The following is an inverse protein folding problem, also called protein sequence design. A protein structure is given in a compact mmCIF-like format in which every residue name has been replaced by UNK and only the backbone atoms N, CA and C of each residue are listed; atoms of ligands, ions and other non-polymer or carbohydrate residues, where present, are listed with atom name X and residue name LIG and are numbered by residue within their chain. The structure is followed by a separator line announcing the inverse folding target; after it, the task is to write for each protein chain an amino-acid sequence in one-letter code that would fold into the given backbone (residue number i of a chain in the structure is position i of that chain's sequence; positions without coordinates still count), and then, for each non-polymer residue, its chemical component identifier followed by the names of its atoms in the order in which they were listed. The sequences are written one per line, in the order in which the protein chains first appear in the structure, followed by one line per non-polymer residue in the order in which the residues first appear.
data_IF_562916272945
#
_entry.id   IF_562916272945
#
_cell.length_a   1.000
_cell.length_b   1.000
_cell.length_c   1.000
_cell.angle_alpha   90.00
_cell.angle_beta   90.00
_cell.angle_gamma   90.00
#
_symmetry.space_group_name_H-M   'P 1'
#
loop_
_entity.id
_entity.type
_entity.pdbx_description
1 polymer ?
#
# COMPACT_ATOMS: atom_id res chain seq x y z
N UNK A 1 9.94 3.88 42.56
CA UNK A 1 9.71 3.46 41.14
C UNK A 1 9.85 4.52 40.11
N UNK A 2 10.39 5.05 39.32
CA UNK A 2 10.70 6.01 38.02
C UNK A 2 9.48 6.95 37.59
N UNK A 3 8.32 6.04 37.63
CA UNK A 3 7.19 6.87 36.92
C UNK A 3 6.34 7.44 38.02
N UNK A 4 6.32 7.24 39.58
CA UNK A 4 5.29 7.63 40.44
C UNK A 4 5.13 9.32 40.05
N UNK A 5 3.81 9.93 40.19
CA UNK A 5 3.60 11.17 40.37
C UNK A 5 4.02 11.61 41.31
N UNK A 6 4.65 13.15 41.29
CA UNK A 6 5.51 13.33 42.53
C UNK A 6 4.48 14.04 43.72
N UNK A 7 4.87 13.77 44.73
CA UNK A 7 3.39 13.78 46.03
C UNK A 7 3.53 15.43 46.01
N UNK A 8 2.66 15.63 46.74
CA UNK A 8 1.87 17.12 47.29
C UNK A 8 2.98 17.88 47.71
N UNK A 9 3.81 17.04 48.50
CA UNK A 9 5.14 17.80 49.44
C UNK A 9 6.04 18.05 48.63
N UNK A 10 6.52 17.28 47.75
CA UNK A 10 7.49 17.58 46.60
C UNK A 10 7.45 18.58 45.74
N UNK A 11 6.14 18.27 45.47
CA UNK A 11 5.53 19.30 44.28
C UNK A 11 5.44 20.74 44.95
N UNK A 12 5.18 21.08 46.38
CA UNK A 12 5.81 22.37 46.72
C UNK A 12 6.61 22.68 47.66
N UNK A 13 7.78 21.73 47.42
CA UNK A 13 8.96 22.22 47.60
C UNK A 13 10.00 22.62 46.59
N UNK A 14 9.27 21.94 45.24
CA UNK A 14 9.56 22.63 44.02
C UNK A 14 9.43 23.80 43.40
N UNK A 15 7.99 23.84 43.63
CA UNK A 15 7.50 25.69 43.78
C UNK A 15 8.10 26.83 44.60
N UNK A 16 8.19 26.20 45.74
CA UNK A 16 9.31 26.62 46.45
C UNK A 16 10.73 27.41 45.78
N UNK A 17 11.48 26.40 45.18
CA UNK A 17 12.62 26.54 44.82
C UNK A 17 12.88 27.23 44.08
N UNK A 18 11.76 27.34 42.88
CA UNK A 18 11.29 28.25 41.83
C UNK A 18 10.88 29.67 42.01
N UNK A 19 10.53 29.86 43.48
CA UNK A 19 9.50 31.01 43.71
C UNK A 19 8.38 31.13 43.38
N UNK A 20 7.96 29.87 42.87
CA UNK A 20 6.48 30.04 42.81
C UNK A 20 6.01 29.22 43.75
N UNK A 21 4.19 30.23 44.20
CA UNK A 21 3.06 29.49 45.41
C UNK A 21 2.19 28.60 45.07
N UNK A 22 2.39 28.55 43.80
CA UNK A 22 1.25 27.71 43.01
C UNK A 22 1.23 27.44 41.71
N UNK A 23 1.13 25.69 41.17
CA UNK A 23 0.91 25.55 39.71
C UNK A 23 0.34 26.84 38.75
N UNK A 24 -0.99 27.51 38.76
CA UNK A 24 -1.24 28.61 38.31
C UNK A 24 -0.38 29.90 38.11
N UNK A 25 0.98 29.88 39.16
CA UNK A 25 1.62 31.34 38.99
C UNK A 25 2.48 30.95 37.74
N UNK A 26 2.67 29.54 37.69
CA UNK A 26 3.66 29.55 36.59
C UNK A 26 2.77 29.67 35.26
N UNK A 27 1.53 30.21 34.96
CA UNK A 27 0.89 30.64 33.79
C UNK A 27 0.73 31.71 34.17
N UNK A 28 1.35 32.43 34.89
CA UNK A 28 1.11 34.28 35.21
C UNK A 28 1.39 34.90 33.85
N UNK A 29 1.97 34.71 32.82
CA UNK A 29 2.39 34.95 31.33
C UNK A 29 1.04 34.83 30.38
N UNK A 30 0.23 34.51 31.09
CA UNK A 30 -0.79 34.18 29.95
C UNK A 30 -2.08 34.93 30.87
N UNK A 31 -2.57 36.28 30.41
CA UNK A 31 -3.44 37.00 30.58
C UNK A 31 -4.81 36.33 31.38
N UNK A 32 -5.66 36.93 32.25
CA UNK A 32 -6.60 36.04 33.12
C UNK A 32 -8.08 35.56 31.97
N UNK A 33 -7.97 37.05 31.30
CA UNK A 33 -9.22 36.98 30.10
C UNK A 33 -9.00 35.86 29.16
N UNK A 34 -7.68 35.01 28.50
CA UNK A 34 -7.03 33.84 28.14
C UNK A 34 -7.10 33.30 28.35
N UNK A 35 -7.39 32.79 30.00
CA UNK A 35 -6.94 31.56 30.38
C UNK A 35 -8.31 30.55 30.42
N UNK A 36 -8.72 29.51 30.38
CA UNK A 36 -9.61 28.61 30.45
C UNK A 36 -9.67 27.93 31.65
N UNK A 37 -11.10 28.66 32.07
CA UNK A 37 -11.48 28.75 33.36
C UNK A 37 -12.36 27.55 34.22
N UNK A 38 -12.71 26.75 32.88
CA UNK A 38 -13.71 25.32 33.29
C UNK A 38 -12.63 24.03 32.68
N UNK A 39 -13.01 23.10 33.41
CA UNK A 39 -12.63 21.89 32.50
C UNK A 39 -12.78 21.51 31.19
N UNK A 40 -11.91 20.74 30.33
CA UNK A 40 -12.39 20.05 28.63
C UNK A 40 -13.12 19.60 29.03
N UNK A 41 -14.10 19.55 28.13
CA UNK A 41 -15.29 18.75 27.60
C UNK A 41 -14.69 17.71 27.00
N UNK A 42 -14.13 16.93 27.65
CA UNK A 42 -13.71 15.11 27.17
C UNK A 42 -14.20 14.69 28.33
N UNK A 43 -14.31 12.88 27.70
CA UNK A 43 -14.87 11.77 28.54
C UNK A 43 -13.89 12.06 29.31
N UNK A 44 -14.49 11.40 31.04
CA UNK A 44 -14.01 11.42 32.43
C UNK A 44 -13.03 10.24 32.04
N UNK A 45 -12.07 9.69 32.73
CA UNK A 45 -11.24 9.02 32.83
C UNK A 45 -11.95 7.98 33.34
N UNK A 46 -11.70 6.28 32.32
CA UNK A 46 -12.64 5.28 32.54
C UNK A 46 -11.31 3.44 32.77
N UNK A 47 -12.17 3.46 33.54
CA UNK A 47 -11.07 2.00 34.12
C UNK A 47 -10.82 0.68 32.75
N UNK A 48 -10.17 0.19 32.60
CA UNK A 48 -9.56 -0.59 31.75
C UNK A 48 -10.97 -1.25 30.85
N UNK A 49 -11.78 -2.21 31.59
CA UNK A 49 -12.84 -2.59 31.52
C UNK A 49 -14.17 -2.04 30.86
N UNK A 50 -13.99 -1.12 31.29
CA UNK A 50 -15.03 0.36 30.90
C UNK A 50 -14.95 0.62 28.98
N UNK A 51 -13.50 0.82 29.26
CA UNK A 51 -13.06 1.02 27.41
C UNK A 51 -13.02 -0.19 26.45
N UNK A 52 -12.89 -1.56 27.33
CA UNK A 52 -12.67 -2.94 26.55
C UNK A 52 -14.29 -2.77 26.27
N UNK A 53 -15.62 -2.65 27.21
CA UNK A 53 -16.80 -2.31 26.58
C UNK A 53 -17.15 -2.03 25.61
N UNK A 54 -17.34 -0.50 26.01
CA UNK A 54 -17.24 0.88 24.97
C UNK A 54 -16.62 0.45 23.54
N UNK A 55 -15.63 0.00 23.30
CA UNK A 55 -14.93 -0.48 21.93
C UNK A 55 -15.57 -1.69 21.47
N UNK A 56 -16.16 -2.58 22.14
CA UNK A 56 -16.22 -3.70 21.51
C UNK A 56 -17.87 -3.25 21.20
N UNK A 57 -18.60 -2.60 21.78
CA UNK A 57 -19.75 -2.47 21.30
C UNK A 57 -19.63 -1.09 20.07
N UNK A 58 -18.71 -0.49 20.04
CA UNK A 58 -18.46 0.16 19.13
C UNK A 58 -18.00 -0.65 17.75
N UNK A 59 -17.38 -1.30 17.74
CA UNK A 59 -16.88 -2.59 16.86
C UNK A 59 -18.06 -3.20 16.07
N UNK A 60 -19.26 -3.64 17.05
CA UNK A 60 -20.14 -4.28 16.76
C UNK A 60 -21.09 -3.68 15.98
N UNK A 61 -21.06 -2.00 15.47
CA UNK A 61 -21.36 -1.10 14.52
C UNK A 61 -20.95 -1.41 13.29
N UNK A 62 -19.78 -2.03 13.38
CA UNK A 62 -19.11 -1.98 11.80
C UNK A 62 -19.70 -3.41 10.94
N UNK A 63 -19.19 -3.41 9.76
CA UNK A 63 -19.91 -4.31 8.76
C UNK A 63 -19.18 -5.30 8.60
N UNK A 64 -18.55 -6.00 10.25
CA UNK A 64 -18.10 -7.08 10.15
C UNK A 64 -18.27 -8.85 9.74
N UNK A 65 -19.71 -8.69 9.44
CA UNK A 65 -20.34 -10.16 8.67
C UNK A 65 -20.59 -9.76 7.50
N UNK A 66 -20.00 -9.01 6.82
CA UNK A 66 -20.36 -8.58 5.01
C UNK A 66 -19.51 -9.10 4.33
N UNK A 67 -19.86 -10.15 3.36
CA UNK A 67 -19.08 -10.21 2.34
C UNK A 67 -18.29 -8.83 1.68
N UNK A 68 -17.26 -8.81 1.05
CA UNK A 68 -17.02 -7.71 0.55
C UNK A 68 -16.04 -8.08 -0.89
N UNK A 69 -16.88 -7.43 -1.77
CA UNK A 69 -16.12 -7.45 -3.06
C UNK A 69 -15.10 -6.09 -3.36
N UNK A 70 -15.11 -5.64 -2.77
CA UNK A 70 -14.29 -4.62 -2.82
C UNK A 70 -12.86 -4.49 -2.69
N UNK A 71 -11.86 -3.92 -3.67
CA UNK A 71 -10.49 -4.20 -4.19
C UNK A 71 -9.87 -2.67 -4.23
N UNK A 72 -9.12 -2.44 -5.05
CA UNK A 72 -8.99 -1.07 -5.42
C UNK A 72 -7.18 -0.72 -4.63
N UNK A 73 -6.94 -1.69 -4.35
CA UNK A 73 -5.28 -1.36 -4.20
C UNK A 73 -5.72 -1.76 -2.59
N UNK A 74 -6.17 -2.33 -2.13
CA UNK A 74 -6.22 -2.71 -1.04
C UNK A 74 -7.53 -4.15 -0.53
N UNK A 75 -6.39 -5.01 -0.21
CA UNK A 75 -7.00 -6.63 -0.61
C UNK A 75 -7.46 -7.13 0.92
N UNK A 76 -8.81 -7.97 0.63
CA UNK A 76 -8.83 -8.98 1.73
C UNK A 76 -8.17 -10.07 1.80
N UNK A 77 -7.52 -10.40 2.48
CA UNK A 77 -6.93 -11.84 2.42
C UNK A 77 -6.92 -12.63 3.61
N UNK A 78 -6.96 -14.21 3.73
CA UNK A 78 -6.44 -14.75 5.07
C UNK A 78 -4.99 -14.30 5.41
N UNK A 79 -5.42 -14.19 6.62
CA UNK A 79 -4.14 -13.84 7.53
C UNK A 79 -3.38 -14.90 8.70
N UNK A 80 -2.31 -15.34 8.60
CA UNK A 80 -2.56 -16.71 9.34
C UNK A 80 -2.01 -16.30 10.75
N UNK A 81 -2.88 -16.89 11.60
CA UNK A 81 -2.48 -16.44 12.92
C UNK A 81 -1.19 -16.11 13.64
N UNK A 82 -0.34 -17.18 12.94
CA UNK A 82 1.26 -17.00 13.55
C UNK A 82 1.66 -15.51 13.69
N UNK A 83 1.55 -15.14 12.66
CA UNK A 83 1.48 -13.46 12.53
C UNK A 83 1.26 -12.91 13.80
N UNK A 84 0.75 -13.06 14.30
CA UNK A 84 0.01 -12.04 15.57
C UNK A 84 0.90 -12.48 16.64
N UNK A 85 0.69 -14.00 16.29
CA UNK A 85 1.59 -14.37 17.60
C UNK A 85 3.63 -14.32 17.86
N UNK A 86 3.88 -13.98 16.60
CA UNK A 86 5.09 -13.53 16.21
C UNK A 86 5.86 -11.86 16.63
N UNK A 87 4.58 -11.11 15.95
CA UNK A 87 4.77 -9.79 15.96
C UNK A 87 4.99 -9.61 17.49
N UNK A 88 3.85 -9.86 17.98
CA UNK A 88 3.81 -8.97 19.85
C UNK A 88 4.65 -9.80 20.40
N UNK A 89 5.86 -10.43 20.13
CA UNK A 89 7.20 -10.87 21.10
C UNK A 89 8.04 -9.03 21.12
N UNK A 90 8.37 -9.25 22.62
CA UNK A 90 8.91 -7.86 22.51
C UNK A 90 10.15 -7.34 21.74
N UNK A 91 11.28 -8.51 21.48
CA UNK A 91 12.23 -7.76 20.61
C UNK A 91 11.60 -7.51 19.70
N UNK A 92 11.06 -7.73 18.60
CA UNK A 92 10.26 -7.18 17.42
C UNK A 92 8.90 -5.83 17.86
N UNK A 93 8.47 -6.08 18.66
CA UNK A 93 7.01 -4.99 18.92
C UNK A 93 7.64 -3.85 19.43
N UNK A 94 8.90 -3.83 20.58
CA UNK A 94 9.10 -2.52 20.90
C UNK A 94 10.95 -2.20 20.69
N UNK A 95 10.81 -3.01 19.39
CA UNK A 95 12.10 -2.40 18.12
C UNK A 95 11.85 -1.51 17.61
N UNK A 96 12.85 -0.27 17.29
CA UNK A 96 12.68 1.09 16.29
C UNK A 96 13.31 0.32 15.58
N UNK A 97 14.22 2.12 15.02
CA UNK A 97 15.15 2.10 13.97
C UNK A 97 16.45 0.99 14.68
N UNK A 98 17.05 -0.01 13.19
CA UNK A 98 18.28 -0.95 13.97
C UNK A 98 19.33 0.18 14.02
N UNK A 99 19.79 1.24 14.66
CA UNK A 99 20.62 2.00 13.97
C UNK A 99 22.53 1.24 14.87
N UNK A 100 22.08 0.80 15.99
CA UNK A 100 23.14 0.22 16.56
C UNK A 100 23.39 -1.41 16.12
N UNK A 101 24.07 -1.82 15.17
CA UNK A 101 24.03 -3.22 14.77
C UNK A 101 24.60 -4.43 15.75
N UNK A 102 25.17 -3.67 16.75
CA UNK A 102 25.90 -4.82 18.04
C UNK A 102 24.62 -5.25 18.34
N UNK A 103 23.59 -4.79 18.64
CA UNK A 103 22.13 -5.07 19.49
C UNK A 103 20.70 -5.50 18.99
N UNK A 104 21.03 -5.13 17.47
CA UNK A 104 19.92 -5.53 16.73
C UNK A 104 19.88 -6.27 15.69
N UNK A 105 20.64 -7.43 16.38
CA UNK A 105 21.35 -8.15 14.61
C UNK A 105 19.96 -9.02 14.14
N UNK A 106 19.52 -9.48 14.87
CA UNK A 106 18.04 -10.04 14.50
C UNK A 106 17.06 -9.35 14.12
N UNK A 107 16.53 -7.70 14.09
CA UNK A 107 16.01 -7.04 13.33
C UNK A 107 16.33 -7.06 12.34
N UNK A 108 17.94 -6.44 11.64
CA UNK A 108 18.36 -6.67 10.97
C UNK A 108 18.02 -7.49 9.70
N UNK A 109 18.63 -8.84 10.26
CA UNK A 109 18.39 -9.80 9.65
C UNK A 109 17.39 -10.08 9.24
N UNK A 110 16.19 -10.16 9.82
CA UNK A 110 14.75 -9.92 9.65
C UNK A 110 14.27 -9.34 8.11
N UNK A 111 14.95 -7.83 7.84
CA UNK A 111 14.73 -6.50 7.43
C UNK A 111 15.75 -6.93 5.60
N UNK A 112 16.92 -8.04 6.18
CA UNK A 112 17.70 -8.75 4.97
C UNK A 112 16.56 -9.54 4.15
N UNK A 113 16.17 -10.47 5.50
CA UNK A 113 15.66 -11.16 4.43
C UNK A 113 14.32 -10.36 3.82
N UNK A 114 13.48 -9.85 4.13
CA UNK A 114 12.81 -9.28 3.31
C UNK A 114 13.23 -8.50 2.09
N UNK A 115 14.25 -7.72 2.38
CA UNK A 115 14.59 -7.21 1.01
C UNK A 115 14.69 -8.29 -0.45
N UNK A 116 15.40 -9.48 0.40
CA UNK A 116 16.05 -10.81 -0.77
C UNK A 116 14.30 -11.16 -1.26
N UNK A 117 13.64 -11.76 -0.16
CA UNK A 117 11.98 -12.20 -0.40
C UNK A 117 11.55 -11.58 -1.53
N UNK A 118 11.54 -9.71 -1.76
CA UNK A 118 11.23 -8.98 -2.37
C UNK A 118 11.72 -8.97 -4.17
N UNK A 119 13.00 -8.62 -3.29
CA UNK A 119 13.92 -8.73 -4.85
C UNK A 119 13.84 -9.92 -5.59
N UNK A 120 13.51 -11.57 -4.81
CA UNK A 120 13.19 -12.90 -5.73
C UNK A 120 11.42 -12.38 -6.44
N UNK A 121 10.76 -12.03 -5.84
CA UNK A 121 9.21 -12.36 -6.11
C UNK A 121 9.13 -11.44 -7.59
N UNK A 122 9.65 -10.09 -7.23
CA UNK A 122 9.91 -8.60 -8.37
C UNK A 122 10.92 -9.21 -9.62
N UNK A 123 11.71 -10.33 -9.45
CA UNK A 123 12.91 -10.50 -10.53
C UNK A 123 14.01 -9.14 -10.37
N UNK A 124 14.14 -8.65 -9.93
CA UNK A 124 15.14 -7.27 -9.43
C UNK A 124 15.84 -7.68 -9.06
N UNK A 125 17.10 -7.15 -8.43
CA UNK A 125 18.57 -7.14 -7.89
C UNK A 125 18.73 -6.69 -6.62
N UNK A 126 17.66 -5.34 -6.06
CA UNK A 126 17.76 -5.59 -4.83
C UNK A 126 16.87 -4.45 -4.26
N UNK A 127 16.15 -5.02 -3.21
CA UNK A 127 14.77 -4.48 -2.83
C UNK A 127 15.18 -3.63 -1.41
N UNK A 128 14.30 -2.11 -0.76
CA UNK A 128 15.18 -1.54 -0.01
C UNK A 128 14.18 -2.14 1.49
N UNK A 129 14.19 -2.02 2.37
CA UNK A 129 13.78 -1.93 3.97
C UNK A 129 11.73 -1.93 4.04
N UNK A 130 11.42 -0.95 3.29
CA UNK A 130 10.01 -0.85 2.97
C UNK A 130 9.85 0.35 2.53
N UNK A 131 8.89 1.04 2.24
CA UNK A 131 8.07 2.34 2.09
C UNK A 131 7.09 2.63 3.11
N UNK A 132 6.12 3.49 2.94
CA UNK A 132 4.94 3.54 3.88
C UNK A 132 4.12 3.12 3.14
N UNK A 133 3.81 3.43 1.90
CA UNK A 133 2.40 2.18 1.41
C UNK A 133 2.84 2.33 -0.54
N UNK A 134 2.38 1.57 -0.79
CA UNK A 134 2.62 1.23 -2.79
C UNK A 134 2.59 2.67 -3.25
N UNK A 135 1.85 4.01 -2.89
CA UNK A 135 1.72 5.22 -3.57
C UNK A 135 2.93 5.85 -3.37
N UNK A 136 3.24 5.87 -2.23
CA UNK A 136 4.59 6.59 -2.02
C UNK A 136 5.81 5.88 -2.92
N UNK A 137 6.02 4.94 -2.50
CA UNK A 137 6.77 3.84 -3.48
C UNK A 137 6.64 4.31 -4.85
N UNK A 138 5.83 4.55 -5.48
CA UNK A 138 5.27 4.78 -6.62
C UNK A 138 5.99 6.26 -7.28
N UNK A 139 5.44 7.23 -6.59
CA UNK A 139 5.98 8.47 -6.56
C UNK A 139 6.98 8.86 -6.33
N UNK A 140 7.84 8.03 -5.11
CA UNK A 140 9.68 8.28 -5.33
C UNK A 140 10.59 7.51 -6.30
N UNK A 141 9.80 6.28 -6.89
CA UNK A 141 10.24 5.11 -8.08
C UNK A 141 10.46 6.04 -9.29
N UNK A 142 9.37 7.05 -9.51
CA UNK A 142 9.77 8.11 -10.44
C UNK A 142 10.24 9.75 -10.26
N UNK A 143 10.39 9.84 -9.06
CA UNK A 143 12.11 10.64 -8.41
C UNK A 143 13.08 10.10 -8.65
N UNK A 144 13.11 9.24 -8.50
CA UNK A 144 14.26 8.16 -8.46
C UNK A 144 14.85 7.96 -9.67
N UNK A 145 13.97 7.88 -11.10
CA UNK A 145 13.94 7.79 -12.47
C UNK A 145 14.73 9.21 -12.66
N UNK A 146 14.05 10.48 -12.83
CA UNK A 146 14.48 11.59 -12.82
C UNK A 146 16.05 11.82 -12.27
N UNK A 147 15.89 11.54 -10.98
CA UNK A 147 17.76 11.49 -10.14
C UNK A 147 18.57 10.52 -11.41
N UNK A 148 18.28 9.13 -11.77
CA UNK A 148 19.30 8.57 -12.48
C UNK A 148 19.81 9.04 -13.74
N UNK A 149 18.34 9.14 -14.79
CA UNK A 149 18.45 9.74 -16.33
C UNK A 149 19.01 11.29 -16.30
N UNK A 150 18.64 12.36 -15.30
CA UNK A 150 19.03 13.50 -15.26
C UNK A 150 17.41 14.31 -16.11
N UNK A 151 17.14 13.54 -16.70
CA UNK A 151 15.86 14.31 -17.29
C UNK A 151 14.58 14.30 -16.45
N UNK A 152 13.55 15.30 -16.93
CA UNK A 152 12.90 16.31 -16.29
C UNK A 152 11.24 16.03 -16.81
N UNK A 153 10.89 14.56 -17.46
CA UNK A 153 9.54 14.83 -17.82
C UNK A 153 9.33 13.23 -17.64
N UNK A 154 7.79 12.69 -16.88
CA UNK A 154 7.15 11.34 -16.84
C UNK A 154 6.11 11.38 -17.40
N UNK A 155 6.01 10.31 -17.67
CA UNK A 155 4.69 9.68 -18.84
C UNK A 155 4.30 8.62 -17.74
N UNK A 156 2.60 8.63 -17.84
CA UNK A 156 1.89 8.02 -16.56
C UNK A 156 0.77 7.14 -17.03
N UNK A 157 0.61 6.02 -17.23
CA UNK A 157 -0.76 5.60 -17.74
C UNK A 157 -1.69 5.67 -16.86
N UNK A 158 -2.97 6.24 -17.64
CA UNK A 158 -4.50 6.35 -16.84
C UNK A 158 -4.96 5.15 -16.19
N UNK A 159 -4.15 3.57 -16.47
CA UNK A 159 -4.58 2.72 -15.87
C UNK A 159 -3.48 2.16 -14.57
N UNK A 160 -2.65 2.95 -14.44
CA UNK A 160 -2.56 3.36 -12.27
C UNK A 160 -2.78 3.81 -11.97
N UNK A 161 -3.20 2.78 -10.50
CA UNK A 161 -4.30 3.36 -9.47
C UNK A 161 -4.45 4.76 -8.94
N UNK A 162 -5.78 5.57 -9.13
CA UNK A 162 -6.12 6.91 -8.87
C UNK A 162 -5.21 7.56 -8.00
N UNK A 163 -5.79 6.87 -6.61
CA UNK A 163 -4.75 7.98 -5.74
C UNK A 163 -3.30 7.83 -5.93
N UNK A 164 -2.81 7.08 -6.68
CA UNK A 164 -1.43 6.46 -6.76
C UNK A 164 -0.74 7.95 -7.74
N UNK A 165 -1.66 7.92 -9.17
CA UNK A 165 -1.58 9.23 -9.64
C UNK A 165 -1.71 10.45 -8.91
N UNK A 166 -2.59 10.71 -8.04
CA UNK A 166 -2.49 12.54 -7.47
C UNK A 166 -1.77 12.08 -6.30
N UNK A 167 -1.04 11.06 -5.69
CA UNK A 167 -0.05 11.25 -4.74
C UNK A 167 1.57 11.81 -5.61
N UNK A 168 1.68 10.78 -6.73
CA UNK A 168 2.74 11.42 -7.57
C UNK A 168 2.50 12.89 -8.04
N UNK A 169 1.09 12.89 -8.54
CA UNK A 169 1.08 14.38 -9.00
C UNK A 169 1.25 15.66 -7.52
N UNK A 170 1.31 15.25 -6.82
CA UNK A 170 1.62 15.95 -5.00
C UNK A 170 3.02 16.03 -5.35
N UNK A 171 3.80 15.47 -5.72
CA UNK A 171 5.25 15.26 -5.72
C UNK A 171 5.62 16.22 -7.03
N UNK A 172 5.36 15.68 -8.03
CA UNK A 172 5.61 16.00 -8.72
C UNK A 172 5.22 18.08 -9.38
N UNK A 173 4.26 18.14 -8.86
CA UNK A 173 4.07 19.87 -8.69
C UNK A 173 5.09 20.35 -8.14
N UNK A 174 5.24 19.72 -6.54
CA UNK A 174 5.94 20.99 -5.89
C UNK A 174 8.00 20.97 -6.22
N UNK A 175 8.13 19.74 -7.18
CA UNK A 175 9.71 19.36 -8.12
C UNK A 175 9.81 20.27 -9.32
N UNK A 176 8.47 20.60 -9.69
CA UNK A 176 8.36 20.95 -11.38
C UNK A 176 8.36 20.48 -12.31
N UNK A 177 7.93 18.97 -12.43
CA UNK A 177 8.48 17.82 -12.89
C UNK A 177 6.95 17.87 -13.58
N UNK A 178 7.07 18.15 -15.01
CA UNK A 178 6.12 17.61 -16.04
C UNK A 178 5.37 16.12 -15.92
N UNK A 179 4.57 15.89 -16.22
CA UNK A 179 4.08 14.30 -16.19
C UNK A 179 2.75 14.48 -17.47
N UNK A 180 2.50 13.72 -17.87
CA UNK A 180 2.02 13.40 -19.31
C UNK A 180 1.00 11.91 -18.71
N UNK A 181 -0.26 12.08 -18.35
CA UNK A 181 -1.32 10.65 -18.64
C UNK A 181 -1.49 10.20 -20.14
N UNK A 182 -1.06 9.17 -20.13
CA UNK A 182 -1.77 8.21 -21.33
C UNK A 182 -3.17 7.31 -21.69
N UNK A 183 -3.60 7.68 -22.21
CA UNK A 183 -5.39 6.56 -22.63
C UNK A 183 -5.07 5.10 -22.00
N UNK A 184 -5.90 4.77 -22.21
CA UNK A 184 -6.07 2.69 -22.52
C UNK A 184 -7.11 2.61 -23.42
N UNK A 185 -6.51 1.88 -24.30
CA UNK A 185 -7.44 0.79 -25.03
C UNK A 185 -8.79 0.47 -24.61
N UNK A 186 -9.45 0.93 -25.19
CA UNK A 186 -11.19 0.44 -24.74
C UNK A 186 -11.42 -1.21 -24.87
N UNK A 187 -10.92 -1.81 -25.53
CA UNK A 187 -11.50 -2.96 -25.73
C UNK A 187 -10.67 -3.77 -24.41
N UNK A 188 -9.31 -3.59 -24.40
CA UNK A 188 -8.46 -4.58 -23.66
C UNK A 188 -8.38 -4.08 -22.11
N UNK A 189 -8.86 -2.41 -22.00
CA UNK A 189 -8.18 -1.67 -21.00
C UNK A 189 -7.01 -1.41 -20.07
N UNK A 190 -5.88 -2.17 -21.43
CA UNK A 190 -4.63 -1.85 -21.41
C UNK A 190 -4.36 -0.35 -21.63
N UNK A 191 -3.03 -0.31 -21.55
CA UNK A 191 -2.28 0.85 -21.52
C UNK A 191 -2.72 1.51 -23.15
N UNK A 192 -2.99 2.66 -23.97
CA UNK A 192 -2.72 2.17 -24.94
C UNK A 192 -0.83 2.68 -25.85
N UNK A 193 -0.83 1.45 -26.81
CA UNK A 193 0.75 1.34 -27.04
C UNK A 193 1.28 2.59 -27.97
N UNK A 194 0.12 2.66 -28.82
CA UNK A 194 0.32 4.04 -29.45
C UNK A 194 0.59 5.23 -29.00
N UNK A 195 -0.22 5.31 -27.97
CA UNK A 195 -0.46 6.86 -27.77
C UNK A 195 1.10 6.98 -26.41
N UNK A 196 1.18 5.80 -26.38
CA UNK A 196 2.52 5.91 -25.14
C UNK A 196 3.67 6.06 -26.07
N UNK A 197 3.68 4.90 -26.90
CA UNK A 197 4.61 5.48 -28.33
C UNK A 197 5.17 6.75 -28.67
N UNK A 198 3.93 7.81 -28.84
CA UNK A 198 3.73 9.30 -28.98
C UNK A 198 4.07 10.29 -28.09
N UNK A 199 4.10 10.02 -26.92
CA UNK A 199 4.48 10.55 -25.37
C UNK A 199 5.59 10.90 -25.35
N UNK A 200 6.27 9.29 -25.07
CA UNK A 200 7.24 9.08 -25.07
C UNK A 200 8.86 9.43 -26.17
N UNK A 201 9.45 10.55 -25.32
CA UNK A 201 10.47 11.29 -26.29
C UNK A 201 12.00 11.29 -24.85
N UNK A 202 12.88 11.57 -25.56
CA UNK A 202 13.80 11.71 -25.43
C UNK A 202 14.36 12.85 -24.03
N UNK A 203 13.30 13.37 -23.72
CA UNK A 203 13.40 14.03 -22.32
C UNK A 203 12.44 13.45 -21.53
N UNK A 204 12.12 12.39 -21.88
CA UNK A 204 11.40 11.60 -20.63
C UNK A 204 12.37 10.62 -19.81
N UNK A 205 12.13 11.04 -18.50
CA UNK A 205 12.73 10.33 -17.44
C UNK A 205 11.79 8.97 -17.24
N UNK A 206 10.80 9.06 -16.66
CA UNK A 206 10.06 7.39 -16.40
C UNK A 206 8.91 7.38 -17.29
N UNK A 207 8.57 5.99 -17.84
CA UNK A 207 7.19 5.78 -18.05
C UNK A 207 7.11 4.98 -16.32
N UNK A 208 5.97 4.92 -15.71
CA UNK A 208 4.97 4.56 -15.22
C UNK A 208 3.53 3.44 -15.55
N UNK A 209 3.81 2.34 -14.88
CA UNK A 209 2.47 1.56 -15.58
C UNK A 209 2.31 0.40 -14.23
N UNK A 210 1.26 0.18 -14.28
CA UNK A 210 0.99 -0.71 -12.77
C UNK A 210 0.09 -2.03 -13.59
N UNK A 211 0.82 -3.59 -13.09
CA UNK A 211 0.58 -4.37 -13.45
C UNK A 211 0.31 -5.16 -12.83
N UNK A 212 -0.87 -6.35 -12.00
CA UNK A 212 -2.06 -6.18 -13.02
C UNK A 212 -2.63 -4.35 -12.62
N UNK A 213 -3.74 -3.98 -13.83
CA UNK A 213 -3.69 -2.33 -13.08
C UNK A 213 -4.87 -2.30 -12.50
N UNK A 214 -5.58 -0.92 -12.69
CA UNK A 214 -6.11 -0.68 -11.92
C UNK A 214 -7.65 -0.95 -12.51
N UNK A 215 -7.96 -1.58 -13.47
CA UNK A 215 -8.82 -2.52 -13.95
C UNK A 215 -8.84 -4.08 -13.69
N UNK A 216 -8.22 -4.45 -13.13
CA UNK A 216 -7.59 -5.92 -12.79
C UNK A 216 -6.51 -6.48 -14.03
N UNK A 217 -6.61 -5.78 -15.04
CA UNK A 217 -5.92 -6.46 -16.39
C UNK A 217 -4.29 -6.34 -16.59
N UNK A 218 -3.76 -7.18 -17.03
CA UNK A 218 -2.48 -7.42 -17.08
C UNK A 218 -1.80 -6.69 -18.19
N UNK A 219 -0.82 -5.91 -17.64
CA UNK A 219 -0.27 -4.76 -18.98
C UNK A 219 0.29 -5.82 -19.61
N UNK A 220 1.08 -5.47 -20.80
CA UNK A 220 2.21 -6.08 -21.63
C UNK A 220 3.90 -5.20 -21.55
N UNK A 221 4.43 -5.49 -20.95
CA UNK A 221 5.40 -5.28 -20.22
C UNK A 221 6.34 -5.10 -20.82
N UNK A 222 6.84 -6.40 -21.82
CA UNK A 222 7.79 -6.00 -22.80
C UNK A 222 7.58 -5.07 -23.81
N UNK A 223 6.13 -5.45 -24.39
CA UNK A 223 6.14 -4.32 -25.84
C UNK A 223 6.33 -2.77 -24.80
N UNK A 224 5.74 -2.41 -23.26
CA UNK A 224 6.38 -0.90 -22.87
C UNK A 224 7.29 -0.63 -22.74
N UNK A 225 8.20 -1.91 -22.28
CA UNK A 225 9.63 -1.30 -22.39
C UNK A 225 10.43 -1.11 -23.16
N UNK A 226 10.29 -1.94 -24.45
CA UNK A 226 10.73 -1.53 -25.58
C UNK A 226 10.39 -0.09 -25.87
N UNK A 227 9.05 0.30 -25.64
CA UNK A 227 8.90 1.99 -26.22
C UNK A 227 9.66 3.14 -25.05
N UNK A 228 10.14 2.43 -24.12
CA UNK A 228 10.63 3.19 -22.81
C UNK A 228 11.87 3.27 -22.96
N UNK A 229 12.60 2.43 -23.35
CA UNK A 229 13.99 1.91 -23.48
C UNK A 229 14.10 2.60 -24.90
N UNK A 230 13.88 2.36 -25.76
CA UNK A 230 13.94 3.02 -27.58
C UNK A 230 14.59 4.37 -27.01
N UNK A 231 13.86 5.33 -26.07
CA UNK A 231 14.18 6.54 -26.19
C UNK A 231 14.87 6.69 -24.64
N UNK A 232 15.68 5.82 -24.04
CA UNK A 232 16.49 5.84 -22.66
C UNK A 232 15.19 5.92 -21.61
N UNK A 233 14.34 6.30 -21.57
CA UNK A 233 13.10 6.59 -20.18
C UNK A 233 13.47 4.81 -19.62
N UNK A 234 13.16 4.88 -18.21
CA UNK A 234 13.26 4.03 -17.44
C UNK A 234 11.64 3.67 -17.22
N UNK A 235 11.69 2.34 -17.37
CA UNK A 235 10.15 2.00 -17.01
C UNK A 235 10.33 1.24 -15.30
N UNK A 236 9.12 1.95 -15.03
CA UNK A 236 8.59 1.86 -13.42
C UNK A 236 7.52 0.72 -13.91
N UNK A 237 7.14 -0.18 -12.83
CA UNK A 237 6.18 -1.21 -13.16
C UNK A 237 5.60 -0.93 -11.10
N UNK A 238 4.52 -0.56 -11.03
CA UNK A 238 3.62 -0.62 -10.00
C UNK A 238 2.90 -1.69 -9.99
N UNK A 239 2.84 -2.49 -8.99
CA UNK A 239 2.03 -3.66 -8.58
C UNK A 239 1.24 -3.50 -6.89
N UNK A 240 -0.18 -3.36 -7.26
CA UNK A 240 -0.75 -2.85 -6.33
C UNK A 240 -1.32 -4.26 -5.35
N UNK A 241 -1.17 -5.21 -5.90
CA UNK A 241 -1.86 -6.31 -5.51
C UNK A 241 -0.61 -7.46 -6.05
N UNK A 242 0.11 -7.96 -4.70
CA UNK A 242 1.38 -8.43 -4.75
C UNK A 242 1.45 -9.90 -4.30
N UNK A 243 0.40 -10.22 -4.23
CA UNK A 243 0.03 -12.02 -4.10
C UNK A 243 -0.15 -12.44 -5.91
N UNK A 244 -0.23 -11.46 -7.16
CA UNK A 244 -0.60 -12.10 -8.31
C UNK A 244 0.87 -12.46 -8.77
N UNK A 245 1.59 -12.02 -8.09
CA UNK A 245 3.24 -12.30 -8.43
C UNK A 245 3.54 -13.97 -8.34
N UNK A 246 2.39 -14.36 -7.49
CA UNK A 246 2.26 -15.78 -7.50
C UNK A 246 2.19 -17.20 -8.96
N UNK A 247 1.30 -16.18 -9.59
CA UNK A 247 0.91 -16.71 -10.96
C UNK A 247 0.80 -15.85 -12.19
N UNK A 248 1.25 -14.55 -11.90
CA UNK A 248 1.82 -13.65 -12.97
C UNK A 248 3.14 -13.09 -13.26
N UNK A 249 3.87 -13.43 -14.26
CA UNK A 249 5.52 -12.88 -14.54
C UNK A 249 5.76 -11.79 -13.73
N UNK A 250 7.03 -12.17 -13.18
CA UNK A 250 7.85 -10.99 -12.48
C UNK A 250 8.20 -9.77 -13.50
N UNK A 251 8.22 -8.86 -13.56
CA UNK A 251 8.36 -7.38 -14.66
C UNK A 251 9.70 -7.58 -14.88
N UNK A 252 10.58 -8.35 -15.24
CA UNK A 252 12.10 -8.54 -15.06
C UNK A 252 12.94 -6.98 -16.15
N UNK A 253 11.93 -6.77 -17.05
CA UNK A 253 12.43 -5.81 -18.35
C UNK A 253 12.24 -4.74 -17.52
N UNK A 254 11.50 -4.07 -16.30
CA UNK A 254 11.40 -3.03 -15.74
C UNK A 254 12.84 -2.25 -15.04
N UNK A 255 13.44 -1.09 -14.99
CA UNK A 255 14.28 -0.98 -14.20
C UNK A 255 14.08 -0.82 -13.06
N UNK A 256 12.29 -0.11 -12.71
CA UNK A 256 12.01 0.22 -11.17
C UNK A 256 11.04 -0.47 -11.15
N UNK A 257 10.84 -1.15 -9.92
CA UNK A 257 9.15 -1.96 -9.20
C UNK A 257 8.84 -0.98 -8.15
N UNK A 258 7.67 -0.66 -8.12
CA UNK A 258 7.20 -0.22 -7.04
C UNK A 258 6.17 -1.04 -6.50
N UNK A 259 6.04 -1.33 -5.15
CA UNK A 259 5.12 -2.60 -4.90
C UNK A 259 4.16 -2.22 -3.29
N UNK A 260 3.22 -2.61 -3.25
CA UNK A 260 2.65 -2.43 -2.00
C UNK A 260 2.04 -3.92 -1.50
N UNK A 261 2.91 -4.36 -0.51
CA UNK A 261 3.05 -5.85 0.17
C UNK A 261 2.10 -6.05 1.24
N UNK A 262 0.53 -5.10 1.28
CA UNK A 262 0.17 -5.70 2.04
C UNK A 262 -1.24 -6.74 2.23
N UNK A 263 -1.18 -7.55 1.05
CA UNK A 263 -1.80 -8.67 0.88
C UNK A 263 -0.69 -9.76 1.09
N UNK A 264 1.06 -9.48 1.57
CA UNK A 264 0.85 -10.23 2.19
C UNK A 264 0.83 -10.24 4.14
N UNK A 265 -0.12 -10.44 4.35
CA UNK A 265 -0.53 -10.75 5.40
C UNK A 265 -0.56 -9.60 6.89
N UNK A 266 -0.93 -8.46 6.14
CA UNK A 266 -0.96 -7.25 6.83
C UNK A 266 -2.56 -7.04 6.65
N UNK A 267 -3.29 -6.67 8.08
CA UNK A 267 -4.86 -6.37 7.90
C UNK A 267 -5.39 -4.94 7.58
N UNK A 268 -6.27 -4.78 6.61
CA UNK A 268 -6.74 -3.43 6.47
C UNK A 268 -6.82 -1.81 7.29
N UNK A 269 -6.96 -2.51 8.38
CA UNK A 269 -6.88 -1.53 9.82
C UNK A 269 -7.39 -0.54 9.46
N UNK A 270 -8.41 -0.18 8.93
CA UNK A 270 -9.25 1.29 8.74
C UNK A 270 -8.57 1.89 7.76
N UNK A 271 -7.40 1.46 6.82
CA UNK A 271 -6.67 2.06 5.71
C UNK A 271 -5.15 2.24 6.09
N UNK A 272 -4.25 1.39 6.69
CA UNK A 272 -3.15 0.96 7.27
C UNK A 272 -2.88 0.82 8.39
N UNK A 273 -1.80 0.87 9.09
CA UNK A 273 -0.40 1.11 8.18
C UNK A 273 -0.53 -0.10 7.08
N UNK A 274 0.51 0.83 5.59
CA UNK A 274 0.68 -0.50 4.84
C UNK A 274 1.76 -0.98 4.62
N UNK A 275 2.63 -1.24 3.13
CA UNK A 275 3.95 -1.80 3.14
C UNK A 275 4.42 -1.34 1.66
N UNK A 276 4.54 -0.23 1.76
CA UNK A 276 5.08 -0.25 0.34
C UNK A 276 7.03 -0.53 0.27
N UNK A 277 7.16 -0.95 -0.99
CA UNK A 277 8.47 -0.99 -1.27
C UNK A 277 8.57 -0.50 -2.82
N UNK A 278 10.57 0.04 -2.45
CA UNK A 278 10.77 0.06 -4.03
C UNK A 278 12.21 -1.38 -4.09
N UNK A 279 11.87 -1.68 -5.69
CA UNK A 279 13.07 -2.86 -6.13
C UNK A 279 13.26 -2.25 -7.28
N UNK A 280 14.18 -2.58 -7.76
CA UNK A 280 15.56 -2.22 -8.34
C UNK A 280 16.99 -3.00 -9.04
N UNK A 281 17.20 -2.46 -10.04
CA UNK A 281 18.62 -3.35 -10.49
C UNK A 281 19.48 -2.56 -10.36
N UNK A 282 20.54 -3.26 -9.87
CA UNK A 282 21.74 -2.76 -8.98
C UNK A 282 22.44 -1.88 -9.51
N UNK A 283 22.22 -1.22 -10.83
CA UNK A 283 23.07 -0.38 -11.19
C UNK A 283 22.58 1.38 -10.76
N UNK A 284 21.12 0.90 -10.34
CA UNK A 284 19.93 2.28 -9.28
C UNK A 284 20.38 2.00 -7.70
N UNK A 285 21.06 1.37 -7.13
CA UNK A 285 21.03 0.91 -6.01
C UNK A 285 21.31 2.39 -4.83
N UNK A 286 21.92 3.21 -5.60
CA UNK A 286 22.86 4.39 -4.63
C UNK A 286 21.49 5.71 -4.98
N UNK A 287 20.80 5.49 -5.76
CA UNK A 287 19.68 6.13 -6.41
C UNK A 287 18.18 5.80 -5.50
N UNK A 288 18.44 4.86 -4.28
CA UNK A 288 17.25 4.30 -4.39
C UNK A 288 16.97 4.80 -2.86
N UNK A 289 15.38 5.44 -2.94
CA UNK A 289 14.79 5.88 -1.62
C UNK A 289 14.84 5.02 -0.48
N UNK A 290 14.84 5.17 0.87
CA UNK A 290 14.85 4.40 1.87
C UNK A 290 15.56 3.51 2.13
N UNK A 291 15.48 3.05 3.57
CA UNK A 291 16.94 2.18 4.22
C UNK A 291 16.78 0.78 4.12
N UNK A 292 18.28 0.45 3.84
CA UNK A 292 19.15 -0.55 3.09
C UNK A 292 19.62 -1.43 4.11
N UNK A 293 19.48 -2.50 4.45
CA UNK A 293 20.40 -4.07 5.11
C UNK A 293 21.35 -3.90 4.21
N UNK A 294 22.62 -4.22 4.60
CA UNK A 294 23.92 -5.41 3.59
C UNK A 294 24.48 -6.46 4.75
N UNK A 295 24.74 -7.18 4.16
CA UNK A 295 25.24 -8.50 4.95
C UNK A 295 26.77 -7.42 5.07
N UNK A 296 27.09 -8.06 5.73
CA UNK A 296 29.47 -8.10 6.37
C UNK A 296 29.32 -8.90 7.24
N UNK A 297 30.97 -9.00 7.20
CA UNK A 297 31.49 -10.06 8.29
C UNK A 297 31.90 -9.30 9.75
N UNK A 298 31.83 -9.71 11.01
CA UNK A 298 32.69 -9.09 12.57
C UNK A 298 33.81 -9.32 11.87
N UNK A 299 34.29 -8.87 13.19
CA UNK A 299 36.44 -8.48 13.18
C UNK A 299 36.72 -10.47 13.66
N UNK A 300 35.95 -11.24 13.64
CA UNK A 300 36.29 -12.44 13.95
C UNK A 300 35.50 -13.15 12.57
N UNK A 301 35.08 -12.83 11.80
CA UNK A 301 34.59 -13.36 10.35
C UNK A 301 33.52 -14.14 10.92
N UNK A 302 32.58 -13.79 11.28
CA UNK A 302 31.19 -14.06 11.39
C UNK A 302 30.60 -13.69 10.84
N UNK A 303 28.85 -14.15 9.81
CA UNK A 303 28.27 -12.94 9.68
C UNK A 303 27.43 -12.17 10.40
N UNK A 304 27.53 -11.16 10.17
CA UNK A 304 26.43 -9.90 10.44
C UNK A 304 25.86 -9.43 9.50
N UNK A 305 24.78 -8.20 10.06
CA UNK A 305 24.30 -7.44 9.45
C UNK A 305 24.35 -5.67 9.90
N UNK A 306 24.33 -4.99 8.81
CA UNK A 306 24.05 -3.31 8.88
C UNK A 306 23.42 -2.93 8.33
N UNK A 307 22.69 -1.12 8.88
CA UNK A 307 22.85 -0.47 8.12
C UNK A 307 23.55 0.24 6.87
N UNK A 308 23.07 0.00 5.80
CA UNK A 308 23.99 0.53 4.76
C UNK A 308 23.73 1.53 3.86
N UNK A 309 25.02 1.91 3.42
CA UNK A 309 24.44 3.85 2.66
C UNK A 309 23.86 4.59 2.69
N UNK A 310 23.73 4.99 4.54
CA UNK A 310 23.38 5.84 5.01
C UNK A 310 23.60 7.24 4.68
N UNK A 311 24.91 7.26 3.71
CA UNK A 311 24.72 8.81 3.35
C UNK A 311 23.95 9.05 2.44
N UNK A 312 23.14 8.67 2.25
CA UNK A 312 21.96 8.86 1.35
C UNK A 312 20.79 9.71 2.00
N UNK A 313 20.75 9.08 3.37
CA UNK A 313 19.57 9.30 4.09
C UNK A 313 19.53 11.21 4.86
N UNK A 314 18.13 11.71 4.78
CA UNK A 314 17.99 13.15 5.35
C UNK A 314 18.82 13.94 6.46
N UNK A 315 18.74 12.81 7.61
CA UNK A 315 19.25 13.41 8.53
C UNK A 315 21.08 13.00 8.59
N UNK A 316 21.48 12.56 7.69
CA UNK A 316 23.18 12.99 7.37
C UNK A 316 23.23 14.12 5.65
N UNK A 317 22.13 14.19 5.12
CA UNK A 317 22.13 14.95 4.11
C UNK A 317 21.33 16.11 4.03
N UNK A 318 20.74 16.51 5.16
CA UNK A 318 19.65 17.49 4.76
C UNK A 318 18.86 17.77 3.79
N UNK A 319 18.76 18.80 3.24
CA UNK A 319 18.81 18.86 2.06
C UNK A 319 18.28 18.68 0.28
N UNK A 320 20.00 18.24 0.93
CA UNK A 320 20.72 16.99 -0.52
C UNK A 320 20.26 16.02 -0.36
N UNK A 321 19.55 15.41 0.43
CA UNK A 321 19.10 13.60 0.56
C UNK A 321 18.39 13.64 -1.20
N UNK A 322 18.52 11.98 -0.47
CA UNK A 322 18.17 11.23 -2.02
C UNK A 322 16.46 11.58 -1.83
N UNK A 323 15.89 11.71 -0.65
CA UNK A 323 14.69 11.37 -0.54
C UNK A 323 14.41 12.06 1.02
N UNK A 324 12.86 12.32 0.64
CA UNK A 324 12.24 12.68 2.33
C UNK A 324 12.03 11.69 3.03
N UNK A 325 12.17 10.30 2.34
CA UNK A 325 11.81 9.59 3.38
C UNK A 325 12.52 9.07 4.27
N UNK A 326 12.29 9.04 5.66
CA UNK A 326 12.98 9.09 6.86
C UNK A 326 12.86 7.80 8.05
N UNK A 327 11.95 6.89 7.40
CA UNK A 327 11.76 5.50 8.23
C UNK A 327 10.84 4.71 7.31
N UNK A 328 10.75 3.40 7.33
CA UNK A 328 10.03 2.76 7.27
C UNK A 328 8.43 1.70 7.86
N UNK A 329 8.12 0.38 7.54
CA UNK A 329 6.82 0.05 7.87
C UNK A 329 8.19 -1.28 8.45
N UNK A 330 8.88 -1.45 9.56
CA UNK A 330 9.79 -2.36 9.83
C UNK A 330 8.73 -3.07 10.38
N UNK A 331 7.84 -3.12 11.22
CA UNK A 331 7.26 -4.15 11.97
C UNK A 331 6.21 -4.64 11.29
N UNK A 332 5.24 -3.84 10.47
CA UNK A 332 4.52 -4.32 8.77
C UNK A 332 5.21 -5.22 7.49
N UNK A 333 6.77 -4.77 7.32
CA UNK A 333 7.21 -5.57 6.67
C UNK A 333 7.58 -7.22 7.51
N UNK A 334 7.98 -6.89 8.74
CA UNK A 334 8.03 -8.54 9.59
C UNK A 334 6.69 -9.34 8.95
N UNK A 335 5.53 -8.76 9.26
CA UNK A 335 4.44 -9.61 8.79
C UNK A 335 4.48 -9.88 7.56
N UNK A 336 4.62 -9.50 6.65
CA UNK A 336 5.14 -9.79 5.47
C UNK A 336 6.01 -10.76 5.13
N UNK A 337 7.07 -11.01 5.70
CA UNK A 337 8.48 -11.55 5.89
C UNK A 337 7.73 -13.16 6.29
N UNK A 338 6.70 -13.07 7.32
CA UNK A 338 6.42 -14.27 8.30
C UNK A 338 5.43 -15.10 7.10
N UNK A 339 4.65 -14.37 6.36
CA UNK A 339 3.85 -14.51 5.31
C UNK A 339 3.88 -15.20 4.63
N UNK A 340 5.25 -14.53 3.97
CA UNK A 340 6.10 -15.20 3.05
C UNK A 340 6.64 -16.54 3.35
N UNK A 341 7.15 -16.52 4.42
CA UNK A 341 7.89 -17.61 4.75
C UNK A 341 7.22 -19.06 5.23
N UNK A 342 5.38 -18.71 5.87
CA UNK A 342 4.50 -19.55 6.30
C UNK A 342 4.31 -20.17 5.03
N UNK A 343 3.86 -19.16 3.92
CA UNK A 343 3.05 -20.05 2.63
C UNK A 343 4.40 -20.65 1.85
N UNK A 344 5.30 -20.02 1.49
CA UNK A 344 6.81 -20.58 0.86
C UNK A 344 6.16 -20.56 -0.10
N UNK A 345 6.79 -20.85 -1.37
CA UNK A 345 7.17 -20.59 -2.76
C UNK A 345 5.68 -21.34 -3.73
N UNK A 346 5.37 -22.59 -2.78
CA UNK A 346 4.11 -23.09 -3.36
C UNK A 346 2.93 -23.10 -2.90
N UNK A 347 3.32 -22.39 -1.59
CA UNK A 347 1.56 -21.72 -1.25
C UNK A 347 1.56 -20.66 -1.56
N UNK A 348 2.13 -19.47 -2.23
CA UNK A 348 1.90 -18.06 -2.37
C UNK A 348 1.32 -18.49 -3.95
N UNK A 349 1.96 -19.44 -4.46
CA UNK A 349 1.27 -19.95 -5.83
C UNK A 349 -0.01 -20.28 -5.96
N UNK A 350 -0.12 -21.32 -5.04
CA UNK A 350 -1.73 -22.20 -4.77
C UNK A 350 -2.76 -20.52 -3.99
N UNK A 351 -2.31 -19.77 -3.23
CA UNK A 351 -2.97 -18.61 -2.80
C UNK A 351 -3.22 -18.01 -4.16
N UNK A 352 -2.95 -17.43 -5.23
CA UNK A 352 -2.85 -16.39 -6.36
C UNK A 352 -3.58 -17.20 -7.13
N UNK A 353 -3.55 -18.66 -7.13
CA UNK A 353 -4.22 -19.98 -8.28
C UNK A 353 -5.85 -19.78 -7.75
N UNK A 354 -6.04 -19.68 -6.39
CA UNK A 354 -7.39 -19.41 -5.92
C UNK A 354 -8.40 -18.48 -5.79
N UNK A 355 -7.04 -17.37 -5.64
CA UNK A 355 -7.49 -16.01 -5.71
C UNK A 355 -7.92 -16.10 -7.46
N UNK A 356 -7.44 -16.45 -8.49
CA UNK A 356 -7.63 -16.36 -9.82
C UNK A 356 -8.51 -17.29 -10.13
N UNK A 357 -8.92 -18.59 -9.58
CA UNK A 357 -10.11 -19.03 -9.92
C UNK A 357 -11.51 -18.44 -9.32
N UNK A 358 -11.43 -18.17 -8.03
CA UNK A 358 -12.60 -17.13 -7.20
C UNK A 358 -12.89 -15.77 -8.53
N UNK A 359 -12.15 -15.12 -8.63
CA UNK A 359 -12.60 -14.09 -9.47
C UNK A 359 -13.25 -14.61 -11.01
N UNK A 360 -12.08 -15.52 -11.81
CA UNK A 360 -13.26 -16.09 -12.92
C UNK A 360 -14.66 -16.14 -12.92
N UNK A 361 -14.47 -17.10 -11.66
CA UNK A 361 -15.82 -17.68 -11.29
C UNK A 361 -16.95 -16.34 -10.97
N UNK A 362 -16.25 -15.71 -10.32
CA UNK A 362 -17.74 -14.23 -9.73
C UNK A 362 -17.44 -13.30 -10.92
N UNK A 363 -16.35 -12.90 -11.72
CA UNK A 363 -16.65 -12.29 -12.69
C UNK A 363 -17.50 -12.96 -13.95
N UNK A 364 -17.72 -14.39 -14.54
CA UNK A 364 -18.91 -15.48 -14.94
C UNK A 364 -19.91 -15.00 -14.45
N UNK A 365 -20.43 -15.09 -13.34
CA UNK A 365 -21.51 -15.67 -12.92
C UNK A 365 -22.56 -14.07 -12.62
N UNK A 366 -21.71 -12.98 -12.10
CA UNK A 366 -22.10 -11.50 -12.42
C UNK A 366 -22.23 -11.19 -13.54
N UNK A 367 -21.33 -11.39 -14.65
CA UNK A 367 -21.60 -10.76 -15.96
C UNK A 367 -22.98 -11.80 -16.75
N UNK A 368 -23.29 -12.71 -16.11
CA UNK A 368 -24.54 -13.48 -16.81
C UNK A 368 -25.99 -13.08 -16.88
N UNK A 369 -25.79 -12.63 -15.41
CA UNK A 369 -27.44 -11.55 -15.41
C UNK A 369 -27.68 -10.68 -16.04
N UNK A 370 -29.03 -10.62 -16.56
CA UNK A 370 -29.70 -9.66 -17.54
C UNK A 370 -29.03 -8.26 -16.88
N UNK A 371 -28.85 -7.19 -17.70
CA UNK A 371 -28.44 -5.68 -17.40
C UNK A 371 -26.63 -5.76 -17.30
N UNK A 372 -26.08 -6.56 -17.03
CA UNK A 372 -24.31 -6.57 -17.00
C UNK A 372 -23.25 -7.00 -18.04
N UNK A 373 -23.07 -6.39 -17.84
CA UNK A 373 -21.73 -6.88 -18.83
C UNK A 373 -20.19 -6.10 -18.61
N UNK A 374 -19.34 -7.31 -18.74
CA UNK A 374 -17.84 -7.41 -18.47
C UNK A 374 -17.49 -6.73 -19.41
N UNK A 375 -16.64 -5.37 -18.79
CA UNK A 375 -15.74 -4.63 -19.70
C UNK A 375 -14.22 -5.51 -20.11
N UNK A 376 -13.33 -5.05 -20.55
CA UNK A 376 -12.19 -5.27 -21.23
C UNK A 376 -12.07 -7.16 -21.01
N UNK A 377 -12.86 -7.90 -21.41
CA UNK A 377 -12.70 -9.53 -21.48
C UNK A 377 -12.09 -9.72 -22.10
N UNK A 378 -11.02 -9.08 -23.53
CA UNK A 378 -10.16 -9.22 -24.27
C UNK A 378 -8.89 -9.40 -23.69
N UNK A 379 -8.46 -9.00 -22.75
CA UNK A 379 -6.87 -9.12 -21.74
C UNK A 379 -7.21 -10.10 -20.83
N UNK A 380 -6.14 -10.34 -20.61
CA UNK A 380 -6.17 -10.80 -19.04
C UNK A 380 -6.46 -10.51 -17.73
N UNK A 381 -6.50 -11.45 -17.18
CA UNK A 381 -6.63 -10.33 -15.49
C UNK A 381 -6.33 -11.17 -14.58
N UNK A 382 -6.18 -10.61 -13.10
CA UNK A 382 -5.83 -11.26 -12.12
C UNK A 382 -7.12 -11.42 -11.42
N UNK A 383 -7.14 -10.71 -10.15
CA UNK A 383 -8.74 -11.25 -9.29
C UNK A 383 -9.40 -9.74 -9.26
N UNK A 384 -9.06 -9.11 -9.50
CA UNK A 384 -9.76 -7.36 -10.21
C UNK A 384 -10.69 -7.63 -11.91
N UNK A 385 -11.84 -7.15 -11.85
CA UNK A 385 -12.78 -7.06 -12.94
C UNK A 385 -13.85 -6.29 -12.79
N UNK A 386 -13.76 -5.40 -14.16
CA UNK A 386 -15.18 -4.22 -14.40
C UNK A 386 -16.25 -4.80 -14.89
N UNK A 387 -17.23 -4.37 -14.19
CA UNK A 387 -18.79 -5.03 -14.28
C UNK A 387 -19.69 -3.31 -14.71
N UNK A 388 -20.24 -3.02 -15.93
CA UNK A 388 -20.90 -2.27 -16.12
C UNK A 388 -22.41 -2.71 -16.16
N UNK A 389 -23.20 -2.30 -15.65
CA UNK A 389 -24.79 -2.33 -15.29
C UNK A 389 -25.47 -1.42 -16.38
N UNK A 390 -26.62 -1.79 -16.56
CA UNK A 390 -27.54 -0.89 -17.23
C UNK A 390 -28.35 -0.11 -16.28
N UNK A 391 -28.60 -0.02 -14.81
CA UNK A 391 -29.07 0.82 -13.92
C UNK A 391 -27.72 1.45 -13.01
N UNK A 392 -28.12 2.59 -12.45
CA UNK A 392 -26.41 3.19 -11.57
C UNK A 392 -26.13 1.90 -10.28
N UNK A 393 -25.25 2.02 -10.18
CA UNK A 393 -24.78 1.50 -8.92
C UNK A 393 -25.96 1.95 -7.83
N UNK A 394 -25.87 3.38 -7.62
CA UNK A 394 -26.77 4.07 -6.56
C UNK A 394 -27.77 3.02 -6.35
N UNK A 395 -28.34 2.54 -7.22
CA UNK A 395 -29.78 1.88 -7.08
C UNK A 395 -29.30 0.45 -6.76
N UNK A 396 -28.50 -0.66 -6.91
CA UNK A 396 -28.36 -1.74 -6.60
C UNK A 396 -27.84 -1.82 -5.50
N UNK A 397 -27.10 -1.04 -5.00
CA UNK A 397 -25.60 -1.20 -4.34
C UNK A 397 -26.71 -1.00 -2.46
N UNK A 398 -27.63 -0.23 -2.59
CA UNK A 398 -28.35 -0.45 -1.09
C UNK A 398 -28.95 -2.19 -0.99
N UNK A 399 -29.28 -2.82 -1.87
CA UNK A 399 -30.01 -3.79 -1.79
C UNK A 399 -28.89 -5.28 -1.72
N UNK A 400 -27.69 -5.17 -2.37
CA UNK A 400 -26.57 -5.52 -1.67
C UNK A 400 -26.31 -5.53 -0.35
N UNK A 401 -26.36 -4.61 0.43
CA UNK A 401 -26.05 -4.04 1.87
C UNK A 401 -27.43 -4.94 2.78
N UNK A 402 -28.66 -4.91 1.90
CA UNK A 402 -29.15 -5.30 2.77
C UNK A 402 -29.20 -7.24 2.85
N UNK A 403 -28.57 -7.32 1.71
CA UNK A 403 -28.12 -8.87 1.64
C UNK A 403 -26.82 -9.04 2.32
N UNK A 404 -26.04 -8.12 3.31
CA UNK A 404 -24.76 -8.24 4.13
C UNK A 404 -23.30 -8.25 2.80
N UNK A 405 -23.72 -7.88 1.71
CA UNK A 405 -22.76 -7.68 0.47
C UNK A 405 -22.45 -6.79 0.51
N UNK A 406 -21.09 -5.87 0.20
CA UNK A 406 -20.27 -5.16 -0.01
C UNK A 406 -19.87 -4.99 -1.84
N UNK A 407 -20.88 -4.63 -2.63
CA UNK A 407 -20.42 -4.48 -3.71
C UNK A 407 -19.06 -3.81 -4.56
N UNK A 408 -18.70 -3.97 -6.17
CA UNK A 408 -17.63 -3.23 -6.44
C UNK A 408 -17.53 -1.63 -5.94
N UNK A 409 -16.30 -1.08 -6.83
CA UNK A 409 -16.15 -0.09 -6.27
C UNK A 409 -16.41 0.84 -7.35
N UNK A 410 -17.24 2.21 -7.39
CA UNK A 410 -17.95 2.69 -8.77
C UNK A 410 -16.61 3.39 -9.29
N UNK A 411 -16.64 3.15 -10.67
CA UNK A 411 -15.09 3.78 -11.22
C UNK A 411 -15.60 5.35 -11.52
N UNK A 412 -16.80 5.62 -11.90
CA UNK A 412 -17.59 7.32 -12.64
C UNK A 412 -16.52 8.20 -12.22
N UNK A 413 -16.19 8.29 -10.69
CA UNK A 413 -15.47 9.57 -10.07
C UNK A 413 -14.12 9.82 -11.00
N UNK A 414 -13.44 8.73 -11.19
CA UNK A 414 -12.47 8.36 -11.78
C UNK A 414 -12.29 8.44 -13.45
N UNK A 415 -13.23 7.56 -13.67
CA UNK A 415 -13.16 7.28 -15.46
C UNK A 415 -15.09 7.21 -15.59
N UNK A 416 -15.15 8.72 -16.02
CA UNK A 416 -17.01 8.79 -16.26
C UNK A 416 -17.11 8.37 -17.18
N UNK A 417 -16.37 8.23 -18.58
CA UNK A 417 -16.59 7.47 -19.64
C UNK A 417 -16.97 5.93 -19.77
N UNK A 418 -16.30 5.79 -18.88
CA UNK A 418 -16.92 4.19 -17.99
C UNK A 418 -18.75 3.76 -17.90
N UNK A 419 -18.96 5.13 -17.73
CA UNK A 419 -20.46 4.79 -17.25
C UNK A 419 -21.04 4.44 -15.71
N UNK A 420 -21.91 3.70 -15.82
CA UNK A 420 -22.10 2.80 -14.49
C UNK A 420 -21.21 1.64 -13.90
N UNK A 421 -19.71 1.57 -14.66
CA UNK A 421 -18.78 0.82 -14.59
C UNK A 421 -18.51 0.85 -13.14
N UNK A 422 -18.18 -0.62 -12.29
CA UNK A 422 -17.71 -0.60 -11.17
C UNK A 422 -16.91 -1.96 -11.15
N UNK A 423 -16.05 -1.98 -10.32
CA UNK A 423 -14.79 -2.43 -9.94
C UNK A 423 -14.79 -3.35 -9.10
N UNK A 424 -14.84 -4.48 -9.30
CA UNK A 424 -14.89 -5.62 -8.67
C UNK A 424 -14.07 -6.70 -8.00
N UNK A 425 -13.64 -7.16 -6.69
CA UNK A 425 -12.64 -8.13 -6.65
C UNK A 425 -12.97 -9.10 -5.34
N UNK A 426 -12.51 -10.31 -5.93
CA UNK A 426 -12.66 -11.97 -5.43
C UNK A 426 -11.22 -12.26 -4.87
N UNK A 427 -11.28 -12.51 -3.85
CA UNK A 427 -9.62 -13.08 -3.22
C UNK A 427 -10.25 -14.43 -3.15
N UNK A 428 -9.71 -15.36 -1.69
CA UNK A 428 -9.72 -17.11 -1.62
C UNK A 428 -11.19 -16.70 -0.52
N UNK A 429 -10.92 -15.68 0.28
CA UNK A 429 -12.04 -15.41 1.37
C UNK A 429 -13.13 -15.30 1.04
N UNK A 430 -13.76 -14.90 -0.12
CA UNK A 430 -15.24 -15.25 -0.79
C UNK A 430 -15.32 -16.48 -0.91
N UNK A 431 -16.77 -16.67 -0.29
CA UNK A 431 -17.05 -18.27 -0.78
C UNK A 431 -18.47 -18.17 -1.99
N UNK A 432 -18.79 -19.52 -2.68
CA UNK A 432 -19.06 -19.79 -3.47
C UNK A 432 -20.60 -18.65 -3.82
N UNK A 433 -21.43 -19.15 -1.96
CA UNK A 433 -22.48 -18.71 -1.76
C UNK A 433 -22.66 -17.36 -1.43
N UNK A 434 -21.54 -16.06 -1.72
CA UNK A 434 -21.33 -15.48 -0.97
C UNK A 434 -21.54 -14.70 -2.72
N UNK A 435 -20.88 -15.06 -3.67
CA UNK A 435 -21.25 -14.90 -4.96
C UNK A 435 -22.28 -14.86 -5.77
N UNK A 436 -22.49 -16.07 -5.49
CA UNK A 436 -24.00 -16.79 -6.32
C UNK A 436 -25.16 -16.04 -5.40
N UNK A 437 -24.73 -15.26 -4.37
CA UNK A 437 -25.99 -14.23 -3.60
C UNK A 437 -25.68 -13.22 -4.13
N UNK A 438 -24.62 -12.04 -4.75
CA UNK A 438 -24.33 -11.13 -5.22
C UNK A 438 -25.07 -11.17 -6.72
N UNK A 439 -24.78 -12.38 -7.45
CA UNK A 439 -25.62 -12.74 -8.63
C UNK A 439 -27.15 -12.21 -8.38
N UNK A 440 -27.79 -12.98 -7.62
CA UNK A 440 -28.97 -13.22 -7.36
C UNK A 440 -29.74 -11.61 -7.37
N UNK A 441 -29.03 -10.68 -6.54
CA UNK A 441 -29.53 -9.48 -5.91
C UNK A 441 -29.28 -8.69 -7.19
N UNK A 442 -28.48 -8.47 -8.08
CA UNK A 442 -28.07 -8.05 -9.26
C UNK A 442 -29.29 -8.34 -10.73
N UNK A 443 -29.77 -9.54 -10.14
CA UNK A 443 -30.68 -10.52 -11.71
C UNK A 443 -32.02 -9.71 -11.21
N UNK A 444 -32.24 -9.50 -9.63
CA UNK A 444 -33.59 -9.00 -9.16
C UNK A 444 -33.81 -7.56 -9.52
N UNK A 445 -32.50 -6.66 -9.60
CA UNK A 445 -33.04 -5.16 -10.19
C UNK A 445 -33.04 -4.85 -11.31
N UNK A 446 -32.46 -5.74 -12.04
CA UNK A 446 -31.81 -5.52 -13.62
C UNK A 446 -32.79 -5.95 -14.63
N UNK A 447 -34.03 -6.72 -14.00
CA UNK A 447 -35.23 -7.30 -14.88
C UNK A 447 -36.03 -6.67 -15.14
N UNK A 448 -36.40 -5.75 -14.63
CA UNK A 448 -38.04 -5.32 -14.17
C UNK A 448 -38.24 -4.44 -14.89
N UNK A 449 -36.74 -3.70 -15.82
CA UNK A 449 -37.11 -2.31 -16.62
C UNK A 449 -36.75 -3.14 -18.06
#
# INVERSE_FOLDING_TARGET
MRYLPKSPAEREQMLAEIGAKSIDDLFSVIPAEYRLNRDLDVPRQQGESEIIDYFKAAGQKNATNFASFLGAGAYRHYRPVIIDSLVQRGEFLTSYTPYQAEITQGTLQAIFEFQTMIAELTGMDVANASMYDGSTGAAEAVMMAVRVTGRHKAVVARTVHPEYREVMATYAKHQGLPSTLVGYDRETGRVDLKALEAEVTEETAAVLVQSPNFFGTIEDIPAIAEIAHKKGALLIVSIAEAVSLGVVRAPVEADIVSMEAQSFGVALSYGGPFCGVIAAKEAYLRQMPGRLVGQTVDHDGNRGFVLTLSTREQHIRREKATSNICTNQALVALMATIFLTVYGKEGIRELAEHNLAKADYAAKTLAEQAGTKLLFNSAPRFHEFVLETAESPALWSPRLLDEKIVGGVELSRWYPELGNATLWCATEVNTREQIDAAAKVLAAGLGEA
#
